data_IF_435756463615
#
_entry.id   IF_435756463615
#
_cell.length_a   1.000
_cell.length_b   1.000
_cell.length_c   1.000
_cell.angle_alpha   90.00
_cell.angle_beta   90.00
_cell.angle_gamma   90.00
#
_symmetry.space_group_name_H-M   'P 1'
#
loop_
_entity.id
_entity.type
_entity.pdbx_description
1 polymer ?
#
# COMPACT_ATOMS: atom_id res chain seq x y z
N UNK A 1 -1.83 8.37 -2.50
CA UNK A 1 -2.01 7.22 -3.62
C UNK A 1 -1.81 7.51 -5.22
N UNK A 2 -2.57 9.10 -5.19
CA UNK A 2 -2.13 9.37 -6.64
C UNK A 2 -1.07 10.03 -7.17
N UNK A 3 -0.49 10.45 -6.33
CA UNK A 3 1.03 10.71 -6.46
C UNK A 3 2.07 9.75 -6.65
N UNK A 4 2.47 8.74 -5.96
CA UNK A 4 2.75 7.57 -6.40
C UNK A 4 1.79 6.85 -7.77
N UNK A 5 0.98 6.67 -8.26
CA UNK A 5 0.82 6.56 -9.49
C UNK A 5 1.19 7.41 -10.58
N UNK A 6 1.43 8.71 -10.73
CA UNK A 6 2.18 9.50 -11.21
C UNK A 6 4.04 9.48 -11.41
N UNK A 7 4.14 9.19 -10.47
CA UNK A 7 6.12 9.47 -10.17
C UNK A 7 6.40 7.83 -10.65
N UNK A 8 5.57 6.67 -10.89
CA UNK A 8 6.18 5.67 -10.50
C UNK A 8 5.03 4.64 -11.78
N UNK A 9 5.41 4.46 -12.37
CA UNK A 9 5.05 3.36 -13.62
C UNK A 9 5.43 2.13 -13.69
N UNK A 10 6.90 1.65 -14.06
CA UNK A 10 7.23 0.37 -14.03
C UNK A 10 7.43 -0.34 -13.12
N UNK A 11 7.90 0.77 -11.32
CA UNK A 11 8.03 0.48 -10.53
C UNK A 11 7.04 0.52 -9.32
N UNK A 12 5.40 0.67 -9.78
CA UNK A 12 4.18 1.30 -9.30
C UNK A 12 3.62 0.37 -8.05
N UNK A 13 3.90 -0.63 -8.00
CA UNK A 13 3.40 -2.01 -7.11
C UNK A 13 4.35 -1.73 -6.34
N UNK A 14 5.56 -1.61 -6.19
CA UNK A 14 6.69 -2.05 -5.56
C UNK A 14 6.93 -0.73 -4.51
N UNK A 15 6.53 0.89 -4.84
CA UNK A 15 6.16 2.13 -4.53
C UNK A 15 5.40 1.97 -3.59
N UNK A 16 3.96 1.37 -3.87
CA UNK A 16 2.89 1.09 -3.12
C UNK A 16 3.06 0.69 -1.90
N UNK A 17 3.97 -0.60 -2.28
CA UNK A 17 4.45 -1.71 -1.01
C UNK A 17 5.31 -0.78 -0.22
N UNK A 18 6.13 -0.36 -0.33
CA UNK A 18 6.63 0.58 0.34
C UNK A 18 6.25 1.36 1.17
N UNK A 19 5.53 2.27 0.59
CA UNK A 19 4.17 3.39 1.08
C UNK A 19 3.34 2.44 2.76
N UNK A 20 2.94 1.15 2.26
CA UNK A 20 2.07 0.78 3.01
C UNK A 20 3.04 0.11 3.96
N UNK A 21 3.97 -0.32 3.97
CA UNK A 21 5.06 -1.01 5.05
C UNK A 21 5.04 -0.02 6.26
N UNK A 22 5.85 1.18 5.34
CA UNK A 22 6.02 2.22 6.18
C UNK A 22 5.11 3.05 7.15
N UNK A 23 3.64 3.00 6.67
CA UNK A 23 2.44 3.04 7.63
C UNK A 23 2.47 2.36 8.75
N UNK A 24 2.66 1.36 8.19
CA UNK A 24 2.36 -0.07 9.38
C UNK A 24 3.13 -0.09 10.11
N UNK A 25 4.75 0.60 9.80
CA UNK A 25 6.14 0.42 10.79
C UNK A 25 5.67 1.83 11.68
N UNK A 26 5.40 2.84 11.39
CA UNK A 26 4.76 3.90 11.81
C UNK A 26 3.75 3.94 12.71
N UNK A 27 2.80 3.00 12.92
CA UNK A 27 1.44 2.88 13.54
C UNK A 27 2.24 1.42 14.65
N UNK A 28 3.08 0.67 14.29
CA UNK A 28 3.48 -0.21 15.56
C UNK A 28 4.48 0.50 16.39
N UNK A 29 5.29 1.42 15.66
CA UNK A 29 6.14 2.09 16.48
C UNK A 29 5.58 3.21 17.56
N UNK A 30 4.57 4.39 16.95
CA UNK A 30 3.45 5.31 17.67
C UNK A 30 3.09 4.79 18.85
N UNK A 31 2.05 3.72 18.24
CA UNK A 31 1.13 3.18 19.38
C UNK A 31 1.63 2.71 20.82
N UNK A 32 2.81 2.14 20.66
CA UNK A 32 3.58 1.88 21.85
C UNK A 32 4.14 3.40 22.33
N UNK A 33 4.63 4.00 21.85
CA UNK A 33 5.14 5.17 22.41
C UNK A 33 4.04 6.10 23.13
N UNK A 34 2.74 6.52 22.35
CA UNK A 34 1.33 7.07 22.42
C UNK A 34 1.16 6.73 24.02
N UNK A 35 1.29 5.48 24.19
CA UNK A 35 0.63 3.97 25.24
C UNK A 35 1.61 4.82 26.28
N UNK A 36 3.22 4.65 26.26
CA UNK A 36 3.86 4.78 26.85
C UNK A 36 3.91 6.61 27.56
N UNK A 37 3.52 7.29 26.84
CA UNK A 37 3.73 8.80 27.13
C UNK A 37 2.25 9.39 28.11
N UNK A 38 1.31 8.06 27.87
CA UNK A 38 0.26 8.39 28.46
C UNK A 38 0.29 8.23 30.13
N UNK A 39 0.91 7.06 30.11
CA UNK A 39 1.01 5.84 31.11
C UNK A 39 0.95 7.20 32.79
N UNK A 40 0.27 6.74 33.29
CA UNK A 40 -0.29 7.68 34.59
C UNK A 40 0.35 7.04 35.72
N UNK A 41 0.78 5.77 36.11
CA UNK A 41 1.66 5.41 36.82
C UNK A 41 3.01 5.67 36.91
N UNK A 42 3.65 6.54 36.05
CA UNK A 42 4.83 6.76 35.87
C UNK A 42 5.40 8.31 36.25
N UNK A 43 4.07 9.16 36.59
CA UNK A 43 4.69 10.71 36.54
C UNK A 43 4.63 11.14 35.09
N UNK A 44 4.31 10.79 34.19
CA UNK A 44 4.50 11.05 32.90
C UNK A 44 3.57 12.16 32.13
N UNK A 45 3.99 12.53 30.60
CA UNK A 45 2.74 13.58 30.43
C UNK A 45 1.54 13.61 30.01
N UNK A 46 0.94 12.81 30.61
CA UNK A 46 -0.10 12.27 30.74
C UNK A 46 -0.75 12.50 28.99
N UNK A 47 -2.51 12.20 29.20
CA UNK A 47 -2.97 12.68 27.93
C UNK A 47 -2.78 13.72 27.46
N UNK A 48 -3.19 14.97 27.74
CA UNK A 48 -3.87 16.11 27.21
C UNK A 48 -1.96 16.75 27.12
N UNK A 49 -0.88 16.90 27.29
CA UNK A 49 0.29 16.69 26.78
C UNK A 49 0.74 16.35 25.82
N UNK A 50 0.60 14.70 25.94
CA UNK A 50 0.89 13.85 24.51
C UNK A 50 0.08 14.50 23.65
N UNK A 51 -0.93 14.65 23.25
CA UNK A 51 -2.25 14.81 22.64
C UNK A 51 -1.83 16.60 21.98
N UNK A 52 -1.49 17.18 22.74
CA UNK A 52 -0.88 19.09 22.42
C UNK A 52 0.30 18.84 21.71
N UNK A 53 1.56 17.96 22.03
CA UNK A 53 2.70 18.01 21.72
C UNK A 53 2.22 17.22 20.26
N UNK A 54 1.48 16.15 19.87
CA UNK A 54 1.42 15.61 18.69
C UNK A 54 0.40 16.43 17.83
N UNK A 55 -0.59 16.85 18.36
CA UNK A 55 -1.19 18.31 17.59
C UNK A 55 -0.27 19.00 16.83
N UNK A 56 0.87 20.07 17.53
CA UNK A 56 1.94 20.94 17.43
C UNK A 56 2.98 20.37 16.04
N UNK A 57 3.37 19.02 16.75
CA UNK A 57 4.17 18.28 15.65
C UNK A 57 3.68 18.23 14.68
N UNK A 58 2.29 17.86 14.45
CA UNK A 58 1.91 17.59 13.13
C UNK A 58 1.49 18.57 12.12
N UNK A 59 1.37 20.00 12.73
CA UNK A 59 0.96 21.31 12.55
C UNK A 59 2.49 21.77 11.74
N UNK A 60 3.39 22.05 12.71
CA UNK A 60 4.58 22.30 12.75
C UNK A 60 5.33 21.67 11.64
N UNK A 61 5.63 20.52 10.98
CA UNK A 61 5.31 19.57 10.23
C UNK A 61 4.64 19.65 9.08
N UNK A 62 3.70 19.76 8.91
CA UNK A 62 2.50 19.77 8.03
C UNK A 62 2.99 20.92 6.92
N UNK A 63 3.18 22.12 7.38
CA UNK A 63 4.15 22.93 6.40
C UNK A 63 5.18 22.73 5.37
N UNK A 64 6.45 22.52 5.76
CA UNK A 64 7.56 21.66 5.18
C UNK A 64 7.09 20.16 4.55
N UNK A 65 6.26 19.66 4.79
CA UNK A 65 5.73 18.50 3.89
C UNK A 65 4.95 18.57 3.09
N UNK A 66 4.30 19.29 3.04
CA UNK A 66 3.16 20.09 2.22
C UNK A 66 4.41 20.73 1.09
N UNK A 67 5.39 21.64 1.28
CA UNK A 67 6.34 21.98 0.36
C UNK A 67 7.21 21.41 -0.42
N UNK A 68 7.54 20.55 0.09
CA UNK A 68 8.20 18.69 -0.16
C UNK A 68 7.71 17.92 -0.86
N UNK A 69 6.18 17.74 -0.77
CA UNK A 69 5.15 16.71 -1.72
C UNK A 69 5.21 17.55 -3.43
N UNK A 70 5.85 16.75 -4.51
CA UNK A 70 5.54 16.77 -5.71
C UNK A 70 4.50 15.85 -6.17
N UNK A 71 3.43 16.48 -6.84
CA UNK A 71 2.47 15.78 -6.90
C UNK A 71 2.68 14.86 -9.01
N UNK A 72 3.36 15.56 -9.55
CA UNK A 72 3.14 15.37 -11.02
C UNK A 72 5.15 15.37 -11.56
N UNK A 73 5.56 14.54 -12.12
CA UNK A 73 7.00 14.67 -12.99
C UNK A 73 6.82 15.62 -13.82
N UNK A 74 5.47 15.56 -14.60
CA UNK A 74 5.88 16.57 -15.57
C UNK A 74 5.80 17.80 -15.61
N UNK A 75 5.53 18.16 -14.20
CA UNK A 75 5.27 19.75 -13.55
C UNK A 75 7.21 20.30 -13.63
N UNK A 76 7.81 19.73 -13.33
CA UNK A 76 9.11 19.36 -13.55
C UNK A 76 10.19 19.33 -14.52
N UNK A 77 9.53 18.80 -15.62
CA UNK A 77 10.06 17.97 -17.09
C UNK A 77 10.62 17.11 -17.04
N UNK A 78 9.86 16.23 -15.88
CA UNK A 78 10.48 15.00 -15.68
C UNK A 78 9.43 13.68 -16.37
N UNK A 79 9.79 12.46 -16.31
CA UNK A 79 8.60 11.50 -16.96
C UNK A 79 8.56 10.18 -15.27
N UNK A 80 7.36 9.85 -15.53
CA UNK A 80 7.67 8.70 -14.46
C UNK A 80 8.84 7.80 -14.23
N UNK A 81 9.58 7.04 -13.12
CA UNK A 81 10.20 6.39 -13.01
C UNK A 81 11.76 7.49 -13.00
N UNK A 82 11.72 8.19 -13.12
CA UNK A 82 12.88 9.24 -13.18
C UNK A 82 13.57 9.61 -14.77
N UNK A 83 12.70 9.23 -15.94
CA UNK A 83 13.61 8.81 -17.29
C UNK A 83 13.15 10.34 -17.41
N UNK A 84 14.57 10.80 -18.13
CA UNK A 84 14.66 12.15 -19.35
C UNK A 84 14.25 11.76 -20.49
N UNK A 85 13.06 12.38 -21.37
CA UNK A 85 12.95 12.98 -22.45
C UNK A 85 14.01 12.11 -23.98
N UNK A 86 15.42 12.68 -23.53
CA UNK A 86 16.47 12.05 -24.21
C UNK A 86 16.72 10.32 -24.17
N UNK A 87 16.06 9.66 -23.02
CA UNK A 87 16.42 8.58 -22.93
C UNK A 87 15.34 7.44 -23.38
N UNK A 88 14.43 8.20 -23.00
CA UNK A 88 13.05 7.36 -24.01
C UNK A 88 12.64 7.49 -25.12
N UNK A 89 13.36 8.20 -25.92
CA UNK A 89 13.48 8.26 -27.40
C UNK A 89 14.27 7.73 -27.73
N UNK A 90 15.66 7.11 -27.30
CA UNK A 90 16.82 6.21 -27.11
C UNK A 90 15.99 4.88 -27.33
N UNK A 91 15.49 4.46 -26.24
CA UNK A 91 14.99 2.93 -25.67
C UNK A 91 13.93 2.80 -26.44
N UNK A 92 12.93 3.90 -27.33
CA UNK A 92 11.86 3.71 -28.02
C UNK A 92 12.58 2.94 -29.65
N UNK A 93 13.61 3.65 -30.22
CA UNK A 93 14.90 3.50 -31.04
C UNK A 93 15.16 2.13 -31.02
N UNK A 94 15.70 1.63 -29.92
CA UNK A 94 16.55 0.08 -30.07
C UNK A 94 15.22 -0.75 -29.90
N UNK A 95 14.25 -0.84 -29.46
CA UNK A 95 12.66 -1.55 -29.38
C UNK A 95 12.60 -1.84 -30.53
N UNK A 96 12.49 -0.61 -31.72
CA UNK A 96 12.10 -0.89 -32.95
C UNK A 96 12.30 -1.96 -33.86
N UNK A 97 13.73 -2.43 -33.51
CA UNK A 97 14.02 -3.28 -34.65
C UNK A 97 13.76 -4.87 -34.20
N UNK A 98 12.78 -5.25 -33.04
CA UNK A 98 12.84 -6.81 -33.07
C UNK A 98 10.80 -6.90 -33.02
N UNK A 99 9.70 -6.33 -33.35
CA UNK A 99 8.41 -6.28 -32.69
C UNK A 99 7.82 -6.05 -34.34
N UNK A 100 7.94 -6.88 -35.37
CA UNK A 100 7.03 -7.08 -36.66
C UNK A 100 5.99 -8.04 -36.02
N UNK A 101 4.97 -7.28 -34.69
CA UNK A 101 3.81 -8.14 -34.06
C UNK A 101 2.74 -6.69 -34.01
N UNK A 102 1.37 -6.92 -34.27
CA UNK A 102 0.61 -5.42 -34.41
C UNK A 102 -0.45 -5.80 -33.01
N UNK A 103 0.69 -5.47 -31.87
CA UNK A 103 0.05 -5.25 -30.71
C UNK A 103 0.02 -3.49 -30.73
N UNK A 104 -1.24 -3.54 -30.89
CA UNK A 104 -1.88 -2.31 -30.54
C UNK A 104 -0.98 -1.32 -29.69
N UNK A 105 -0.71 -0.36 -30.27
CA UNK A 105 0.14 0.86 -29.52
C UNK A 105 -0.94 1.26 -28.25
N UNK A 106 -1.10 0.75 -27.07
CA UNK A 106 -1.71 1.17 -25.91
C UNK A 106 -1.09 2.34 -25.04
N UNK A 107 -0.86 3.02 -25.76
CA UNK A 107 -0.38 4.16 -24.93
C UNK A 107 -1.77 5.15 -24.35
N UNK A 108 -2.03 4.62 -23.23
CA UNK A 108 -3.20 5.46 -22.29
C UNK A 108 -4.27 5.70 -23.09
N UNK A 109 -5.23 5.19 -23.71
CA UNK A 109 -6.17 5.66 -23.91
C UNK A 109 -6.78 5.75 -21.93
N UNK A 110 -7.05 6.51 -20.98
CA UNK A 110 -7.23 6.42 -20.01
C UNK A 110 -8.92 7.10 -19.74
N UNK A 111 -9.69 5.99 -19.34
CA UNK A 111 -10.96 5.93 -19.12
C UNK A 111 -11.76 7.42 -18.32
N UNK A 112 -12.48 7.61 -18.80
CA UNK A 112 -12.97 8.62 -17.11
C UNK A 112 -13.74 7.38 -16.61
N UNK A 113 -13.96 8.29 -15.25
CA UNK A 113 -14.97 7.93 -14.64
C UNK A 113 -16.05 6.75 -14.75
N UNK A 114 -16.94 7.48 -15.45
CA UNK A 114 -18.16 6.72 -16.05
C UNK A 114 -17.94 5.95 -16.96
N UNK A 115 -16.70 5.89 -18.12
CA UNK A 115 -16.79 5.23 -18.80
C UNK A 115 -16.10 3.53 -17.92
N UNK A 116 -15.15 4.05 -17.13
CA UNK A 116 -14.63 2.73 -16.05
C UNK A 116 -15.80 1.87 -15.26
N UNK A 117 -16.62 2.35 -14.81
CA UNK A 117 -17.76 1.88 -13.90
C UNK A 117 -18.87 1.06 -14.55
N UNK A 118 -18.56 1.48 -15.95
CA UNK A 118 -19.59 1.10 -17.25
C UNK A 118 -18.64 -0.55 -17.75
N UNK A 119 -17.51 -0.54 -17.35
CA UNK A 119 -16.98 -1.49 -17.97
C UNK A 119 -16.92 -3.41 -16.98
N UNK A 120 -17.14 -4.19 -17.38
CA UNK A 120 -17.17 -5.35 -16.77
C UNK A 120 -15.91 -5.73 -15.89
N UNK A 121 -14.59 -4.99 -16.47
CA UNK A 121 -13.39 -5.27 -15.46
C UNK A 121 -13.55 -4.76 -14.03
N UNK A 122 -14.06 -3.69 -14.46
CA UNK A 122 -14.61 -2.22 -12.82
C UNK A 122 -15.28 -3.39 -12.12
N UNK A 123 -16.54 -4.06 -12.37
CA UNK A 123 -17.48 -4.57 -11.66
C UNK A 123 -16.43 -6.02 -11.20
N UNK A 124 -15.82 -6.81 -11.65
CA UNK A 124 -15.05 -7.93 -11.58
C UNK A 124 -13.90 -8.02 -10.49
N UNK A 125 -13.17 -6.86 -10.51
CA UNK A 125 -12.04 -6.09 -9.71
C UNK A 125 -12.82 -5.77 -8.51
N UNK A 126 -13.77 -4.57 -8.40
CA UNK A 126 -14.61 -4.29 -7.40
C UNK A 126 -14.76 -5.36 -6.04
N UNK A 127 -15.66 -6.45 -6.73
CA UNK A 127 -16.17 -7.48 -6.20
C UNK A 127 -15.18 -8.16 -5.89
N UNK A 128 -14.26 -8.69 -6.31
CA UNK A 128 -13.40 -9.43 -6.20
C UNK A 128 -12.34 -8.71 -4.67
N UNK A 129 -12.39 -7.47 -5.77
CA UNK A 129 -11.28 -6.95 -3.81
C UNK A 129 -12.30 -6.26 -2.89
N UNK A 130 -13.68 -6.59 -2.90
CA UNK A 130 -14.46 -6.41 -1.96
C UNK A 130 -14.68 -7.41 -0.70
N UNK A 131 -14.66 -8.47 -1.50
CA UNK A 131 -14.12 -9.94 -1.11
C UNK A 131 -13.16 -10.27 0.24
N UNK A 132 -11.88 -10.37 -0.63
CA UNK A 132 -10.66 -10.53 -0.07
C UNK A 132 -10.45 -9.20 1.03
N UNK A 133 -10.76 -8.01 0.68
CA UNK A 133 -10.85 -6.76 2.17
C UNK A 133 -11.75 -7.41 2.75
N UNK A 134 -13.36 -7.91 2.89
CA UNK A 134 -13.98 -8.40 3.78
C UNK A 134 -13.26 -9.65 4.71
N UNK A 135 -12.58 -10.18 4.36
CA UNK A 135 -11.69 -11.38 5.21
C UNK A 135 -10.92 -10.79 5.67
N UNK A 136 -10.33 -9.68 5.13
CA UNK A 136 -9.06 -9.19 5.68
C UNK A 136 -9.55 -8.32 7.17
N UNK A 137 -10.65 -7.58 7.13
CA UNK A 137 -11.60 -6.68 8.23
C UNK A 137 -11.87 -8.07 8.97
N UNK A 138 -12.56 -8.72 8.77
CA UNK A 138 -12.96 -9.84 9.71
C UNK A 138 -12.02 -10.38 10.53
N UNK A 139 -10.96 -10.52 9.71
CA UNK A 139 -9.87 -11.31 10.94
C UNK A 139 -9.25 -10.53 11.51
N UNK A 140 -8.93 -8.92 11.33
CA UNK A 140 -8.47 -8.36 12.01
C UNK A 140 -9.25 -8.02 13.32
N UNK A 141 -10.78 -8.05 12.96
CA UNK A 141 -11.66 -8.03 14.16
C UNK A 141 -11.65 -8.88 15.28
N UNK A 142 -11.60 -10.24 15.14
CA UNK A 142 -12.06 -11.05 15.42
C UNK A 142 -11.18 -12.27 15.49
N UNK A 143 -9.44 -11.68 15.21
CA UNK A 143 -8.37 -13.59 15.19
C UNK A 143 -8.23 -13.39 17.06
N UNK A 144 -7.97 -12.10 17.33
CA UNK A 144 -7.48 -12.10 19.05
C UNK A 144 -8.70 -12.84 19.52
N UNK A 145 -9.79 -11.94 19.99
CA UNK A 145 -11.19 -12.90 20.34
C UNK A 145 -11.12 -14.86 20.35
N UNK A 146 -11.36 -14.45 19.14
CA UNK A 146 -11.47 -15.99 18.24
C UNK A 146 -10.64 -17.27 19.35
N UNK A 147 -9.58 -16.33 19.73
CA UNK A 147 -8.23 -17.33 19.97
C UNK A 147 -9.07 -17.10 21.41
N UNK A 148 -8.96 -15.89 22.47
CA UNK A 148 -9.39 -16.26 23.88
C UNK A 148 -10.27 -16.68 23.78
N UNK A 149 -11.26 -16.78 23.26
CA UNK A 149 -13.10 -17.68 23.25
C UNK A 149 -12.45 -18.94 23.41
N UNK A 150 -11.45 -19.27 22.61
CA UNK A 150 -11.02 -20.77 22.97
C UNK A 150 -10.15 -21.32 23.71
N UNK A 151 -10.41 -20.05 24.83
CA UNK A 151 -9.24 -20.84 26.33
C UNK A 151 -7.66 -20.06 25.77
N UNK A 152 -7.51 -20.02 24.80
CA UNK A 152 -5.86 -19.49 24.78
C UNK A 152 -5.09 -18.03 25.58
N UNK A 153 -4.29 -17.89 26.07
CA UNK A 153 -4.39 -16.54 26.51
C UNK A 153 -4.29 -15.13 25.85
N UNK A 154 -4.40 -14.16 26.49
CA UNK A 154 -4.13 -12.95 25.87
C UNK A 154 -2.88 -12.77 24.98
N UNK A 155 -1.74 -13.02 25.60
CA UNK A 155 -0.53 -13.11 24.95
C UNK A 155 -0.36 -13.82 24.01
N UNK A 156 -0.67 -15.27 24.23
CA UNK A 156 -0.69 -15.91 23.00
C UNK A 156 -1.65 -15.05 21.64
N UNK A 157 -2.77 -14.27 21.80
CA UNK A 157 -3.51 -14.43 20.89
C UNK A 157 -2.72 -12.95 20.18
N UNK A 158 -1.95 -11.84 21.56
CA UNK A 158 -1.45 -11.13 20.79
C UNK A 158 0.19 -11.60 20.25
N UNK A 159 0.39 -12.53 20.23
CA UNK A 159 1.58 -12.49 19.58
C UNK A 159 1.10 -13.08 18.65
N UNK A 160 0.09 -13.86 18.17
CA UNK A 160 -0.69 -14.67 16.74
C UNK A 160 -0.66 -13.26 15.87
N UNK A 161 -1.45 -12.34 16.38
CA UNK A 161 -1.92 -11.00 15.54
C UNK A 161 -0.38 -10.37 15.71
N UNK A 162 0.53 -10.19 16.48
CA UNK A 162 2.16 -9.67 16.13
C UNK A 162 2.63 -10.48 14.96
N UNK A 163 2.62 -11.63 15.02
CA UNK A 163 3.79 -12.34 13.92
C UNK A 163 2.75 -12.11 12.41
N UNK A 164 1.01 -12.59 12.82
CA UNK A 164 0.56 -12.06 11.42
C UNK A 164 0.70 -10.61 10.53
N UNK A 165 0.59 -9.20 11.74
CA UNK A 165 1.15 -8.33 11.36
C UNK A 165 2.69 -8.17 10.50
N UNK A 166 3.71 -8.68 11.05
CA UNK A 166 4.58 -8.64 10.60
C UNK A 166 4.93 -9.37 9.42
N UNK A 167 4.57 -10.22 9.21
CA UNK A 167 4.47 -11.40 8.18
C UNK A 167 3.56 -10.32 7.52
N UNK A 168 2.65 -9.56 7.25
CA UNK A 168 1.71 -8.88 6.20
C UNK A 168 2.62 -7.46 5.76
N UNK A 169 3.70 -7.12 6.23
CA UNK A 169 4.28 -6.03 6.48
C UNK A 169 5.54 -6.48 5.45
N UNK A 170 6.55 -7.53 5.31
CA UNK A 170 6.69 -8.53 4.71
C UNK A 170 6.82 -8.54 3.23
N UNK A 171 5.22 -9.48 3.40
CA UNK A 171 4.97 -9.82 2.04
C UNK A 171 3.75 -8.70 1.39
N UNK A 172 3.87 -7.67 1.74
CA UNK A 172 3.28 -6.61 1.28
C UNK A 172 4.72 -6.01 0.26
N UNK A 173 6.12 -6.00 0.55
CA UNK A 173 7.65 -5.76 -0.12
C UNK A 173 7.61 -6.81 -1.25
N UNK A 174 7.12 -7.98 -1.16
CA UNK A 174 7.19 -9.09 -1.52
C UNK A 174 6.14 -9.24 -3.00
N UNK A 175 4.94 -8.73 -2.61
CA UNK A 175 3.55 -8.62 -2.99
C UNK A 175 3.79 -7.48 -4.53
N UNK A 176 4.16 -6.28 -3.69
CA UNK A 176 4.97 -5.34 -4.75
C UNK A 176 6.16 -5.61 -5.70
N UNK A 177 6.97 -6.36 -5.50
CA UNK A 177 8.02 -6.93 -6.39
C UNK A 177 7.43 -8.26 -7.24
N UNK A 178 6.80 -8.67 -6.78
CA UNK A 178 6.21 -9.24 -7.85
C UNK A 178 5.18 -8.42 -8.36
N UNK A 179 4.40 -7.66 -7.94
CA UNK A 179 2.96 -7.19 -9.12
C UNK A 179 3.92 -6.22 -10.15
N UNK A 180 5.20 -5.69 -10.24
CA UNK A 180 5.96 -5.42 -11.08
C UNK A 180 6.26 -6.34 -11.89
N UNK A 181 6.86 -7.20 -12.16
CA UNK A 181 7.34 -8.33 -12.94
C UNK A 181 6.08 -8.90 -13.23
N UNK A 182 5.12 -9.66 -12.52
CA UNK A 182 4.43 -10.37 -13.37
C UNK A 182 3.15 -10.06 -13.80
N UNK A 183 2.53 -10.51 -14.84
CA UNK A 183 1.06 -9.64 -14.90
C UNK A 183 0.18 -9.79 -14.02
N UNK A 184 -0.34 -8.74 -13.67
CA UNK A 184 -1.16 -8.45 -12.55
C UNK A 184 -2.18 -9.23 -12.33
N UNK A 185 -3.06 -10.08 -13.65
CA UNK A 185 -4.37 -10.98 -13.74
C UNK A 185 -3.46 -12.17 -12.76
N UNK A 186 -2.29 -12.96 -13.12
CA UNK A 186 -2.20 -14.20 -12.73
C UNK A 186 -1.54 -13.93 -11.18
N UNK A 187 -0.75 -12.53 -10.55
CA UNK A 187 -0.48 -12.50 -9.06
C UNK A 187 -1.35 -12.14 -8.22
N UNK A 188 -2.70 -11.29 -8.90
CA UNK A 188 -3.84 -11.71 -7.86
C UNK A 188 -4.86 -13.08 -7.52
N UNK A 189 -4.74 -13.65 -8.99
CA UNK A 189 -4.98 -14.75 -9.23
C UNK A 189 -4.59 -15.86 -7.85
N UNK A 190 -3.02 -16.45 -8.02
CA UNK A 190 -2.62 -16.72 -6.91
C UNK A 190 -2.47 -16.32 -5.48
N UNK A 191 -2.56 -15.27 -5.37
CA UNK A 191 -2.47 -14.17 -3.93
C UNK A 191 -4.09 -14.85 -3.25
N UNK A 192 -4.82 -13.96 -4.24
CA UNK A 192 -6.59 -14.59 -3.46
C UNK A 192 -6.72 -15.92 -3.21
N UNK A 193 -5.79 -16.98 -4.45
CA UNK A 193 -6.31 -18.89 -3.89
C UNK A 193 -5.22 -18.71 -2.45
N UNK A 194 -4.00 -18.24 -2.44
CA UNK A 194 -3.27 -18.58 -0.91
C UNK A 194 -4.31 -17.71 0.32
N UNK A 195 -5.14 -16.89 -0.18
CA UNK A 195 -5.80 -15.98 1.08
C UNK A 195 -6.79 -17.17 1.39
N UNK A 196 -7.92 -17.14 0.49
CA UNK A 196 -8.77 -18.39 0.73
C UNK A 196 -8.57 -19.46 1.17
N UNK A 197 -7.30 -19.90 1.12
CA UNK A 197 -6.90 -21.36 1.38
C UNK A 197 -6.47 -21.22 2.86
N UNK A 198 -5.88 -20.35 3.51
CA UNK A 198 -5.55 -19.69 4.12
C UNK A 198 -6.13 -19.42 5.69
N UNK A 199 -7.53 -19.26 5.46
CA UNK A 199 -8.70 -18.66 5.87
C UNK A 199 -9.48 -19.62 6.51
N UNK A 200 -9.27 -21.12 5.92
CA UNK A 200 -10.12 -22.68 6.15
C UNK A 200 -9.63 -23.13 6.64
#
# INVERSE_FOLDING_TARGET
MTMLNNWFDKRRAMAMGWSNSVSRLGSLLMIPAIAWSIDPEADRLGFRMTATIIGLTLIVLAFPLSRLIRNRPEDYGLLPDGETPSHAQSDKAANAEVEDSPTTDASEIGFTVKQAIWTRAFWLISIGHGFTSMVLIAMMAHLAPMLTDRGHSIQTAAFVVTVYSATSMVFQLIGGYIGDRVPKRFALFVFTIIQALAVF
#
